data_IF_074208150795
#
_entry.id   IF_074208150795
#
_cell.length_a   1.000
_cell.length_b   1.000
_cell.length_c   1.000
_cell.angle_alpha   90.00
_cell.angle_beta   90.00
_cell.angle_gamma   90.00
#
_symmetry.space_group_name_H-M   'P 1'
#
loop_
_entity.id
_entity.type
_entity.pdbx_description
1 polymer ?
#
# COMPACT_ATOMS: atom_id res chain seq x y z
N UNK A 1 28.43 26.93 14.94
CA UNK A 1 29.49 25.89 14.84
C UNK A 1 29.20 24.84 13.88
N UNK A 2 27.99 24.69 13.51
CA UNK A 2 27.60 24.00 11.77
C UNK A 2 27.99 24.48 10.68
N UNK A 3 28.34 25.59 10.35
CA UNK A 3 28.81 26.08 9.11
C UNK A 3 30.11 25.25 8.60
N UNK A 4 31.60 25.20 9.52
CA UNK A 4 32.70 24.66 9.35
C UNK A 4 32.68 22.89 9.31
N UNK A 5 31.46 22.12 9.60
CA UNK A 5 31.64 20.64 9.17
C UNK A 5 30.58 20.47 7.57
N UNK A 6 30.22 21.71 7.33
CA UNK A 6 29.31 21.41 5.77
C UNK A 6 30.40 21.70 4.88
N UNK A 7 31.48 22.74 5.27
CA UNK A 7 32.55 23.44 4.52
C UNK A 7 33.80 21.84 4.28
N UNK A 8 34.21 21.08 5.33
CA UNK A 8 34.76 19.82 5.09
C UNK A 8 34.42 18.91 3.86
N UNK A 9 32.60 18.66 4.38
CA UNK A 9 32.47 17.68 3.78
C UNK A 9 32.17 18.09 2.04
N UNK A 10 32.00 18.97 1.58
CA UNK A 10 31.55 19.54 0.42
C UNK A 10 33.23 19.78 -0.27
N UNK A 11 34.58 19.90 0.57
CA UNK A 11 35.43 19.72 -0.20
C UNK A 11 36.35 18.45 -0.26
N UNK A 12 34.95 17.32 0.44
CA UNK A 12 35.91 15.95 0.08
C UNK A 12 35.44 15.40 -1.64
N UNK A 13 36.32 14.83 -1.98
CA UNK A 13 36.36 14.30 -3.52
C UNK A 13 35.20 13.50 -3.89
N UNK A 14 34.40 13.42 -4.73
CA UNK A 14 33.31 12.63 -4.81
C UNK A 14 33.70 11.17 -4.86
N UNK A 15 34.44 10.60 -5.46
CA UNK A 15 34.45 8.95 -4.98
C UNK A 15 34.74 8.60 -3.01
N UNK A 16 35.08 9.74 -2.79
CA UNK A 16 35.19 9.35 -1.33
C UNK A 16 33.78 9.73 -0.43
N UNK A 17 33.17 10.65 -1.06
CA UNK A 17 31.79 10.97 -0.61
C UNK A 17 30.60 9.61 -1.07
N UNK A 18 30.90 9.09 -2.42
CA UNK A 18 29.99 7.98 -2.72
C UNK A 18 30.68 6.59 -1.58
N UNK A 19 31.35 6.59 -1.32
CA UNK A 19 32.24 5.32 -0.40
C UNK A 19 31.66 5.60 1.07
N UNK A 20 31.54 6.95 1.49
CA UNK A 20 30.88 7.15 2.74
C UNK A 20 29.46 6.89 2.78
N UNK A 21 28.68 7.56 1.51
CA UNK A 21 27.28 7.45 1.52
C UNK A 21 26.86 6.08 1.37
N UNK A 22 27.82 5.08 1.06
CA UNK A 22 27.62 3.43 0.64
C UNK A 22 27.58 3.25 1.77
N UNK A 23 27.93 3.61 3.29
CA UNK A 23 27.67 2.45 4.36
C UNK A 23 26.67 3.62 5.48
N UNK A 24 25.78 4.32 4.79
CA UNK A 24 24.72 5.28 5.64
C UNK A 24 23.55 4.59 5.54
N UNK A 25 23.15 3.39 6.84
CA UNK A 25 21.97 2.86 6.67
C UNK A 25 20.63 3.93 5.89
N UNK A 26 19.95 2.43 5.67
CA UNK A 26 18.55 2.73 4.96
C UNK A 26 17.64 4.40 5.42
N UNK A 27 17.81 4.30 6.94
CA UNK A 27 16.35 5.24 7.18
C UNK A 27 17.23 6.71 6.87
N UNK A 28 18.54 6.62 6.91
CA UNK A 28 19.64 8.04 6.72
C UNK A 28 20.38 8.27 5.51
N UNK A 29 19.54 7.83 4.73
CA UNK A 29 19.70 8.26 3.47
C UNK A 29 18.83 9.06 2.69
N UNK A 30 18.05 8.88 3.00
CA UNK A 30 16.83 10.19 3.07
C UNK A 30 17.15 11.51 3.55
N UNK A 31 17.54 11.25 4.60
CA UNK A 31 17.81 12.49 5.54
C UNK A 31 19.26 13.02 4.85
N UNK A 32 20.17 12.67 4.50
CA UNK A 32 21.45 12.68 3.78
C UNK A 32 21.46 13.33 2.73
N UNK A 33 20.06 13.57 2.22
CA UNK A 33 19.81 14.59 0.86
C UNK A 33 19.87 16.05 1.04
N UNK A 34 19.67 16.34 2.55
CA UNK A 34 19.78 18.05 2.70
C UNK A 34 20.82 18.35 3.49
N UNK A 35 21.71 16.91 3.46
CA UNK A 35 23.30 17.70 4.22
C UNK A 35 23.73 18.80 3.08
N UNK A 36 23.85 18.45 1.57
CA UNK A 36 24.65 18.97 0.89
C UNK A 36 23.70 18.94 -0.93
N UNK A 37 24.39 19.86 -1.64
CA UNK A 37 23.65 19.85 -3.15
C UNK A 37 24.65 18.45 -3.60
N UNK A 38 25.68 18.70 -3.08
CA UNK A 38 26.67 17.26 -3.98
C UNK A 38 26.01 15.90 -3.12
N UNK A 39 25.84 16.29 -1.52
CA UNK A 39 25.00 14.59 -1.63
C UNK A 39 24.05 14.42 -1.99
N UNK A 40 22.52 15.64 -2.39
CA UNK A 40 21.98 15.38 -3.44
C UNK A 40 21.88 14.57 -4.57
N UNK A 41 23.16 15.15 -5.42
CA UNK A 41 23.75 14.72 -6.46
C UNK A 41 23.89 13.47 -6.10
N UNK A 42 24.68 12.80 -5.68
CA UNK A 42 25.22 11.35 -5.74
C UNK A 42 24.28 10.42 -5.25
N UNK A 43 23.10 10.69 -4.51
CA UNK A 43 21.94 10.01 -3.72
C UNK A 43 20.98 10.31 -4.82
N UNK A 44 20.61 10.86 -5.96
CA UNK A 44 19.62 10.83 -7.17
C UNK A 44 20.45 10.17 -7.80
N UNK A 45 21.23 9.76 -8.43
CA UNK A 45 22.21 9.38 -9.46
C UNK A 45 21.72 7.81 -9.17
N UNK A 46 20.97 7.48 -10.19
CA UNK A 46 20.76 6.04 -10.43
C UNK A 46 21.25 4.91 -10.06
N UNK A 47 22.00 5.15 -10.89
CA UNK A 47 23.69 3.72 -10.56
C UNK A 47 23.99 3.54 -9.03
N UNK A 48 24.72 4.76 -8.68
CA UNK A 48 24.78 4.77 -7.17
C UNK A 48 23.56 4.35 -6.20
N UNK A 49 22.30 4.91 -6.34
CA UNK A 49 21.18 4.73 -5.66
C UNK A 49 20.72 2.67 -5.79
N UNK A 50 21.31 2.71 -7.04
CA UNK A 50 21.33 0.97 -7.68
C UNK A 50 22.09 0.09 -6.47
N UNK A 51 23.12 0.68 -6.68
CA UNK A 51 24.57 -0.14 -5.72
C UNK A 51 24.21 0.19 -4.26
N UNK A 52 24.13 1.04 -4.15
CA UNK A 52 23.85 1.18 -2.50
C UNK A 52 22.60 0.08 -2.12
N UNK A 53 21.39 0.41 -2.64
CA UNK A 53 19.97 -0.37 -2.55
C UNK A 53 20.60 -2.16 -2.38
N UNK A 54 21.25 -2.56 -3.25
CA UNK A 54 21.80 -3.64 -3.78
C UNK A 54 22.72 -4.00 -2.54
N UNK A 55 23.77 -3.32 -1.80
CA UNK A 55 24.24 -3.30 -0.42
C UNK A 55 23.25 -3.62 0.61
N UNK A 56 22.52 -2.41 0.60
CA UNK A 56 21.99 -2.86 1.97
C UNK A 56 20.74 -3.85 1.90
N UNK A 57 20.59 -4.59 0.76
CA UNK A 57 19.70 -5.68 0.81
C UNK A 57 20.73 -6.52 1.22
N UNK A 58 22.30 -7.01 0.87
CA UNK A 58 23.21 -7.83 1.25
C UNK A 58 23.38 -7.61 2.86
N UNK A 59 23.43 -6.49 3.43
CA UNK A 59 23.98 -6.30 4.73
C UNK A 59 23.15 -6.47 5.78
N UNK A 60 21.15 -6.43 5.59
CA UNK A 60 20.31 -6.18 6.53
C UNK A 60 19.41 -7.09 5.31
N UNK A 61 19.52 -8.43 5.41
CA UNK A 61 17.84 -9.02 5.03
C UNK A 61 16.80 -8.74 5.27
N UNK A 62 16.79 -8.53 6.93
CA UNK A 62 15.51 -7.58 7.95
C UNK A 62 15.43 -6.52 8.10
N UNK A 63 14.39 -6.35 6.87
CA UNK A 63 13.64 -4.80 7.24
C UNK A 63 13.89 -3.38 7.47
N UNK A 64 14.01 -2.74 6.25
CA UNK A 64 13.52 -1.03 6.72
C UNK A 64 12.07 -0.77 6.13
N UNK A 65 11.31 -1.40 7.32
CA UNK A 65 10.16 -1.21 6.74
C UNK A 65 9.72 0.21 6.58
N UNK A 66 8.98 1.21 5.91
CA UNK A 66 8.82 3.01 5.96
C UNK A 66 7.39 2.75 5.72
N UNK A 67 6.56 2.84 7.19
CA UNK A 67 5.20 3.23 7.10
C UNK A 67 5.00 4.65 6.27
N UNK A 68 4.46 4.59 5.32
CA UNK A 68 3.92 6.10 4.76
C UNK A 68 2.61 6.68 5.33
N UNK A 69 2.64 7.39 6.38
CA UNK A 69 1.48 8.14 7.23
C UNK A 69 1.44 9.51 6.67
N UNK A 70 0.13 9.93 5.74
CA UNK A 70 -0.16 10.99 5.28
C UNK A 70 -0.61 11.76 6.54
N UNK A 71 -0.40 13.11 6.76
CA UNK A 71 -0.64 13.78 7.67
C UNK A 71 -1.36 15.32 6.69
N UNK A 72 -2.38 15.60 7.44
CA UNK A 72 -3.44 17.03 7.35
C UNK A 72 -3.21 18.10 8.55
N UNK A 73 -2.42 18.94 8.28
CA UNK A 73 -2.08 19.71 9.59
C UNK A 73 -2.19 21.17 9.09
N UNK A 74 -2.98 22.33 9.29
CA UNK A 74 -3.73 23.69 8.68
C UNK A 74 -3.70 23.83 7.32
N UNK A 75 -3.44 22.58 6.08
CA UNK A 75 -3.68 23.09 4.87
C UNK A 75 -2.36 23.04 4.24
N UNK A 76 -1.23 22.19 4.98
CA UNK A 76 -0.15 21.39 4.52
C UNK A 76 -0.89 19.35 4.88
N UNK A 77 -0.66 19.13 3.07
CA UNK A 77 -0.50 18.12 2.77
C UNK A 77 1.02 17.41 3.04
N UNK A 78 1.34 16.68 4.05
CA UNK A 78 2.68 16.00 3.79
C UNK A 78 2.60 14.39 4.29
N UNK A 79 3.50 13.78 3.79
CA UNK A 79 3.21 12.19 3.63
C UNK A 79 4.65 12.04 4.60
N UNK A 80 4.96 11.79 5.73
CA UNK A 80 5.78 11.35 6.57
C UNK A 80 6.19 9.47 6.33
N UNK A 81 7.83 9.37 6.81
CA UNK A 81 7.46 7.81 6.40
C UNK A 81 8.47 7.24 8.39
N UNK A 82 7.43 6.24 8.63
CA UNK A 82 8.23 6.12 10.15
C UNK A 82 8.30 4.56 9.84
N UNK A 83 9.95 4.46 10.21
CA UNK A 83 10.51 3.42 9.98
C UNK A 83 10.13 2.54 11.23
N UNK A 84 9.83 1.69 10.85
CA UNK A 84 9.19 0.39 11.73
C UNK A 84 10.60 0.10 12.91
N UNK A 85 11.34 -0.45 12.64
CA UNK A 85 12.44 -0.87 13.47
C UNK A 85 12.93 0.31 14.10
N UNK A 86 13.62 1.42 14.13
CA UNK A 86 13.72 2.96 14.83
C UNK A 86 12.88 3.65 14.90
N UNK A 87 11.90 3.56 15.18
CA UNK A 87 10.22 4.17 15.38
C UNK A 87 11.11 6.23 14.33
N UNK A 88 11.76 6.08 12.91
CA UNK A 88 12.69 7.32 12.63
C UNK A 88 11.40 7.71 11.91
N UNK A 89 10.38 9.02 11.84
CA UNK A 89 10.16 10.02 11.13
C UNK A 89 11.20 10.38 9.68
N UNK A 90 11.07 9.95 8.66
CA UNK A 90 11.37 10.81 7.76
C UNK A 90 10.70 11.62 7.09
N UNK A 91 11.53 12.91 7.06
CA UNK A 91 10.74 14.03 6.31
C UNK A 91 9.74 14.11 5.16
N UNK A 92 9.04 14.66 4.90
CA UNK A 92 8.24 14.89 3.42
C UNK A 92 8.59 14.33 2.53
N UNK A 93 8.53 12.63 2.09
CA UNK A 93 8.81 12.01 1.10
C UNK A 93 8.63 12.46 -0.87
N UNK A 94 6.60 13.10 -0.58
CA UNK A 94 6.13 13.21 -1.54
C UNK A 94 6.06 14.48 -2.22
N UNK A 95 6.11 14.96 -3.39
CA UNK A 95 5.70 16.16 -4.04
C UNK A 95 4.49 16.78 -2.78
N UNK A 96 4.58 17.85 -2.69
CA UNK A 96 2.94 19.07 -2.45
C UNK A 96 1.95 18.24 -2.95
N UNK A 97 0.79 18.43 -2.66
CA UNK A 97 -0.39 17.89 -2.90
C UNK A 97 -0.64 16.62 -3.57
N UNK A 98 0.66 15.74 -3.23
CA UNK A 98 0.01 14.40 -3.81
C UNK A 98 -0.19 13.17 -2.68
N UNK A 99 -1.26 12.16 -3.32
CA UNK A 99 -1.62 11.21 -2.46
C UNK A 99 -1.80 9.93 -2.71
N UNK A 100 -0.35 8.51 -2.11
CA UNK A 100 0.15 7.95 -2.56
C UNK A 100 -1.14 6.64 -2.79
N UNK A 101 -1.57 5.97 -3.60
CA UNK A 101 -2.99 5.33 -4.65
C UNK A 101 -2.30 3.77 -3.98
N UNK A 102 -0.86 3.38 -4.91
CA UNK A 102 -0.53 2.31 -4.80
C UNK A 102 1.06 2.38 -4.58
N UNK A 103 1.45 0.71 -3.93
CA UNK A 103 3.23 1.03 -3.70
C UNK A 103 3.69 -0.24 -4.93
N UNK A 104 4.64 -0.26 -5.78
CA UNK A 104 4.89 -1.49 -6.18
C UNK A 104 5.96 -1.91 -5.79
N UNK A 105 6.35 -3.57 -5.31
CA UNK A 105 7.39 -4.59 -5.12
C UNK A 105 8.68 -4.00 -5.14
N UNK A 106 9.31 -2.83 -6.07
CA UNK A 106 10.00 -2.50 -6.35
C UNK A 106 10.24 -1.39 -6.01
N UNK A 107 9.51 -0.29 -4.91
CA UNK A 107 9.55 0.31 -3.92
C UNK A 107 9.56 2.28 -4.27
N UNK A 108 8.79 1.28 -6.08
CA UNK A 108 7.78 2.85 -6.64
C UNK A 108 6.71 2.92 -6.13
N UNK A 109 6.16 4.33 -5.73
CA UNK A 109 5.14 4.72 -5.56
C UNK A 109 3.98 5.28 -6.18
N UNK A 110 2.51 5.14 -6.26
CA UNK A 110 1.85 5.55 -7.69
C UNK A 110 0.90 6.81 -6.34
N UNK A 111 1.00 7.79 -7.03
CA UNK A 111 0.63 8.66 -6.80
C UNK A 111 -0.46 9.60 -7.37
N UNK A 112 -1.55 10.48 -6.41
CA UNK A 112 -2.78 10.72 -7.40
C UNK A 112 -2.20 12.10 -7.04
N UNK A 113 -2.28 13.28 -8.05
CA UNK A 113 -2.69 14.76 -7.99
C UNK A 113 -3.88 15.04 -6.78
N UNK A 114 -3.72 15.99 -5.71
CA UNK A 114 -4.69 16.34 -4.95
C UNK A 114 -5.23 17.56 -5.76
N UNK A 115 -5.09 18.38 -6.48
CA UNK A 115 -5.67 19.38 -7.15
C UNK A 115 -6.44 18.90 -8.38
N UNK A 116 -5.91 17.60 -8.85
CA UNK A 116 -7.21 17.55 -10.26
C UNK A 116 -7.63 16.09 -9.80
N UNK A 117 -7.12 15.26 -8.55
CA UNK A 117 -7.55 14.05 -8.57
C UNK A 117 -7.66 12.95 -10.04
N UNK A 118 -7.69 13.08 -11.28
CA UNK A 118 -7.49 12.18 -12.44
C UNK A 118 -5.66 12.32 -12.61
N UNK A 119 -4.61 13.28 -12.14
CA UNK A 119 -3.46 12.79 -12.42
C UNK A 119 -2.60 11.92 -11.37
N UNK A 120 -2.16 11.07 -12.61
CA UNK A 120 -0.83 9.53 -11.50
C UNK A 120 0.21 9.92 -12.17
N UNK A 121 1.10 9.30 -11.31
CA UNK A 121 2.19 9.67 -11.24
C UNK A 121 3.26 8.49 -10.72
N UNK A 122 4.27 8.01 -10.98
CA UNK A 122 5.21 6.76 -10.37
C UNK A 122 6.54 8.02 -9.44
N UNK A 123 6.24 7.97 -8.30
CA UNK A 123 7.29 8.43 -7.62
C UNK A 123 8.58 7.69 -7.17
N UNK A 124 9.79 7.54 -7.51
CA UNK A 124 10.47 7.14 -6.59
C UNK A 124 10.96 7.75 -5.24
N UNK A 125 11.00 7.17 -4.40
CA UNK A 125 11.63 7.99 -2.99
C UNK A 125 13.05 7.83 -2.55
N UNK A 126 13.66 6.84 -3.38
CA UNK A 126 15.06 7.14 -3.61
C UNK A 126 15.36 8.23 -4.60
N UNK A 127 16.23 8.56 -5.22
CA UNK A 127 15.85 9.73 -6.37
C UNK A 127 14.91 10.91 -6.06
N UNK A 128 13.84 11.00 -5.29
CA UNK A 128 12.77 12.32 -5.50
C UNK A 128 12.13 11.92 -7.29
N UNK A 129 12.73 11.22 -8.01
CA UNK A 129 12.27 11.11 -9.39
C UNK A 129 10.66 10.96 -9.42
N UNK A 130 9.84 12.00 -9.83
CA UNK A 130 8.41 11.65 -9.84
C UNK A 130 8.02 11.60 -11.96
N UNK A 131 7.80 10.24 -12.26
CA UNK A 131 6.87 10.63 -13.76
C UNK A 131 5.91 10.54 -14.08
N UNK A 132 5.31 11.48 -14.36
CA UNK A 132 3.68 11.53 -14.85
C UNK A 132 3.45 10.34 -15.59
N UNK A 133 2.15 9.75 -15.53
CA UNK A 133 1.54 8.99 -16.06
C UNK A 133 0.74 9.79 -16.81
N UNK A 134 0.30 9.14 -18.19
CA UNK A 134 -0.99 9.80 -19.20
C UNK A 134 -2.06 9.33 -18.68
N UNK A 135 -3.62 10.54 -17.80
CA UNK A 135 -4.45 9.90 -17.77
C UNK A 135 -5.28 9.25 -17.92
N UNK A 136 -6.01 8.18 -17.27
CA UNK A 136 -7.24 7.71 -17.39
C UNK A 136 -8.11 7.98 -18.74
N UNK A 137 -8.50 7.45 -19.79
CA UNK A 137 -9.47 8.08 -20.58
C UNK A 137 -10.72 7.70 -20.23
N UNK A 138 -11.58 6.92 -19.64
CA UNK A 138 -12.75 6.75 -19.38
C UNK A 138 -12.90 6.85 -17.80
N UNK A 139 -11.94 7.33 -16.91
CA UNK A 139 -12.41 7.20 -15.19
C UNK A 139 -11.63 9.06 -14.91
N UNK A 140 -12.85 9.44 -14.31
CA UNK A 140 -13.13 10.99 -13.71
C UNK A 140 -11.88 10.64 -12.75
N UNK A 141 -11.88 9.76 -11.37
CA UNK A 141 -11.14 9.96 -10.17
C UNK A 141 -10.86 8.53 -9.66
N UNK A 142 -9.56 8.05 -10.19
CA UNK A 142 -8.89 6.94 -9.60
C UNK A 142 -8.87 6.73 -8.29
N UNK A 143 -10.03 5.38 -8.01
CA UNK A 143 -10.55 5.46 -6.40
C UNK A 143 -9.72 4.01 -6.21
N UNK A 144 -8.95 3.35 -6.64
CA UNK A 144 -8.12 2.46 -5.98
C UNK A 144 -7.18 2.12 -7.39
N UNK A 145 -5.88 1.43 -7.04
CA UNK A 145 -4.90 1.58 -8.04
C UNK A 145 -3.97 0.27 -7.34
N UNK A 146 -3.51 -0.55 -8.50
CA UNK A 146 -2.28 -1.43 -7.83
C UNK A 146 -1.59 -1.82 -9.49
N UNK A 147 -0.16 -2.08 -8.84
CA UNK A 147 0.82 -1.95 -9.61
C UNK A 147 1.47 -3.66 -9.75
N UNK A 148 1.71 -3.71 -11.48
CA UNK A 148 2.18 -5.34 -11.01
C UNK A 148 3.38 -5.11 -10.91
N UNK A 149 4.15 -6.46 -10.28
CA UNK A 149 5.37 -6.57 -10.15
C UNK A 149 5.62 -6.96 -11.74
N UNK A 150 6.98 -5.98 -11.95
CA UNK A 150 7.86 -6.21 -13.42
C UNK A 150 8.02 -7.31 -14.20
N UNK A 151 8.48 -7.44 -14.86
CA UNK A 151 9.17 -8.25 -15.83
C UNK A 151 10.55 -7.48 -15.75
N UNK A 152 11.88 -8.72 -15.83
CA UNK A 152 13.15 -7.86 -15.71
C UNK A 152 13.30 -6.81 -16.91
N UNK A 153 12.84 -7.07 -17.36
CA UNK A 153 12.93 -5.94 -18.34
C UNK A 153 12.21 -4.14 -18.26
N UNK A 154 12.28 -4.11 -17.07
CA UNK A 154 11.38 -2.97 -16.03
C UNK A 154 9.78 -2.67 -16.55
N UNK A 155 9.37 -3.75 -17.21
CA UNK A 155 7.65 -3.09 -17.98
C UNK A 155 7.21 -3.78 -16.70
N UNK A 156 6.05 -2.84 -16.61
CA UNK A 156 4.60 -3.10 -15.79
C UNK A 156 3.45 -2.55 -15.92
N UNK A 157 2.34 -3.22 -15.39
CA UNK A 157 1.00 -3.03 -15.92
C UNK A 157 0.46 -2.09 -14.60
N UNK A 158 -0.51 -1.04 -14.77
CA UNK A 158 -1.33 -0.55 -13.88
C UNK A 158 -2.86 -0.63 -14.14
N UNK A 159 -3.33 -1.04 -12.98
CA UNK A 159 -4.90 -1.47 -12.81
C UNK A 159 -5.44 -0.01 -12.48
N UNK A 160 -6.60 0.20 -12.97
CA UNK A 160 -7.10 1.55 -12.21
C UNK A 160 -8.61 1.34 -12.21
N UNK A 161 -8.95 2.01 -10.72
CA UNK A 161 -10.35 1.43 -10.71
C UNK A 161 -10.97 3.42 -10.30
N UNK A 162 -11.91 3.12 -11.04
CA UNK A 162 -12.96 4.62 -10.40
C UNK A 162 -13.80 4.79 -11.12
N UNK A 163 -14.71 5.71 -10.80
CA UNK A 163 -16.01 6.83 -11.42
C UNK A 163 -15.82 6.54 -13.04
N UNK A 164 -16.72 6.65 -13.79
CA UNK A 164 -16.87 7.00 -15.29
C UNK A 164 -16.68 8.49 -15.28
N UNK A 165 -16.22 9.05 -16.67
CA UNK A 165 -15.74 10.87 -16.80
C UNK A 165 -16.89 11.30 -16.44
N UNK A 166 -18.06 11.12 -16.98
CA UNK A 166 -19.93 11.44 -16.90
C UNK A 166 -20.24 11.46 -16.19
N UNK A 167 -20.03 10.78 -15.08
CA UNK A 167 -21.03 10.04 -13.98
C UNK A 167 -21.18 10.78 -12.58
N UNK A 168 -22.20 11.52 -11.89
CA UNK A 168 -22.02 12.19 -10.83
C UNK A 168 -21.41 11.18 -9.75
N UNK A 169 -20.73 11.81 -8.88
CA UNK A 169 -20.07 10.78 -7.40
C UNK A 169 -21.08 10.55 -6.69
N UNK A 170 -22.16 9.82 -7.50
CA UNK A 170 -23.58 9.12 -6.77
C UNK A 170 -22.73 7.29 -6.73
N UNK A 171 -23.13 6.97 -5.78
CA UNK A 171 -22.83 5.53 -5.11
C UNK A 171 -23.64 4.04 -5.84
N UNK A 172 -24.17 4.77 -7.42
CA UNK A 172 -24.93 4.06 -7.59
C UNK A 172 -24.21 3.82 -9.47
N UNK A 173 -23.53 4.75 -9.54
CA UNK A 173 -23.13 4.43 -11.11
C UNK A 173 -22.21 3.43 -10.56
N UNK A 174 -21.69 2.94 -12.22
CA UNK A 174 -20.97 1.44 -12.21
C UNK A 174 -19.79 1.87 -12.50
N UNK A 175 -18.62 1.04 -11.13
CA UNK A 175 -17.58 1.63 -11.63
C UNK A 175 -16.65 0.87 -13.44
N UNK A 176 -15.63 1.61 -13.32
CA UNK A 176 -14.75 1.37 -14.64
C UNK A 176 -13.40 0.84 -14.16
N UNK A 177 -13.30 0.09 -15.01
CA UNK A 177 -11.23 -0.85 -15.03
C UNK A 177 -10.88 -0.29 -16.29
N UNK A 178 -9.46 0.11 -16.14
CA UNK A 178 -8.57 0.29 -17.32
C UNK A 178 -7.52 0.01 -16.47
N UNK A 179 -7.04 -0.79 -17.69
CA UNK A 179 -5.04 -1.14 -17.37
C UNK A 179 -4.07 -0.95 -18.03
N UNK A 180 -3.26 0.16 -17.73
CA UNK A 180 -2.09 0.67 -18.24
C UNK A 180 -0.86 -0.33 -18.81
N UNK A 181 -0.40 0.10 -19.95
CA UNK A 181 0.84 -0.91 -19.92
C UNK A 181 1.88 0.02 -20.40
N UNK A 182 2.90 -0.18 -19.52
CA UNK A 182 4.28 0.79 -19.87
C UNK A 182 4.71 0.49 -21.30
N UNK A 183 4.43 -0.75 -21.66
CA UNK A 183 5.46 -1.21 -23.25
C UNK A 183 4.54 0.09 -24.01
N UNK A 184 3.33 0.00 -24.43
CA UNK A 184 2.67 0.62 -24.90
C UNK A 184 2.42 1.89 -24.89
N UNK A 185 2.64 2.37 -23.64
CA UNK A 185 2.42 3.78 -22.63
C UNK A 185 1.22 3.67 -22.93
N UNK A 186 -0.07 3.28 -22.76
CA UNK A 186 -1.32 3.72 -23.52
C UNK A 186 -2.42 2.94 -22.33
N UNK A 187 -3.62 3.57 -22.08
CA UNK A 187 -4.84 2.71 -21.22
C UNK A 187 -5.28 1.90 -22.35
N UNK A 188 -5.96 0.80 -21.89
CA UNK A 188 -7.08 -0.16 -22.35
C UNK A 188 -8.41 -0.28 -21.61
N UNK A 189 -9.61 0.32 -21.85
CA UNK A 189 -10.52 0.05 -21.67
C UNK A 189 -11.05 -1.74 -20.95
N UNK A 190 -11.26 -2.33 -19.67
CA UNK A 190 -11.38 -3.66 -19.14
C UNK A 190 -12.88 -3.58 -19.22
N UNK A 191 -13.05 -5.01 -20.25
CA UNK A 191 -14.65 -5.56 -20.22
C UNK A 191 -15.32 -4.91 -18.28
N UNK A 192 -17.00 -4.69 -18.55
CA UNK A 192 -17.37 -4.05 -17.60
C UNK A 192 -17.53 -5.49 -15.72
N UNK A 193 -17.09 -4.59 -14.85
CA UNK A 193 -17.30 -4.88 -14.24
C UNK A 193 -18.54 -5.83 -13.68
N UNK A 194 -18.51 -6.64 -13.26
CA UNK A 194 -20.03 -8.08 -12.98
C UNK A 194 -20.48 -6.79 -11.93
N UNK A 195 -21.93 -6.74 -12.01
CA UNK A 195 -23.14 -6.17 -11.23
C UNK A 195 -22.97 -6.74 -9.88
N UNK A 196 -22.96 -5.76 -8.57
CA UNK A 196 -22.99 -6.54 -7.25
C UNK A 196 -24.83 -6.13 -7.09
N UNK A 197 -24.80 -7.40 -6.66
CA UNK A 197 -26.50 -7.35 -6.10
C UNK A 197 -26.47 -6.00 -5.15
N UNK A 198 -25.47 -5.78 -4.55
CA UNK A 198 -25.29 -4.43 -3.07
C UNK A 198 -24.48 -3.71 -3.29
N UNK A 199 -24.62 -2.43 -3.81
CA UNK A 199 -23.40 -1.58 -4.21
C UNK A 199 -23.40 -0.91 -2.51
N UNK A 200 -23.90 -1.01 -2.03
CA UNK A 200 -23.52 -0.43 -0.54
C UNK A 200 -22.43 -1.60 -0.01
N UNK A 201 -22.02 -2.43 -0.66
CA UNK A 201 -21.15 -3.59 0.44
C UNK A 201 -19.46 -3.43 -0.80
N UNK A 202 -19.62 -2.51 -1.57
CA UNK A 202 -17.99 -2.03 -2.65
C UNK A 202 -17.59 -1.60 -1.69
N UNK A 203 -16.13 -2.56 -1.09
CA UNK A 203 -14.64 -2.59 -0.40
C UNK A 203 -14.53 -0.96 -0.27
N UNK A 204 -14.93 -0.39 0.21
CA UNK A 204 -13.73 1.54 0.23
C UNK A 204 -12.84 1.59 0.42
N UNK A 205 -12.11 0.63 -0.04
CA UNK A 205 -10.41 0.06 0.70
C UNK A 205 -9.56 0.14 -0.65
N UNK A 206 -9.00 1.20 -0.68
CA UNK A 206 -7.56 0.67 -1.55
C UNK A 206 -6.70 -0.41 -0.93
N UNK A 207 -6.70 -0.87 -0.38
CA UNK A 207 -6.26 -2.09 -0.24
C UNK A 207 -7.11 -3.82 -0.59
N UNK A 208 -7.81 -3.50 -1.05
CA UNK A 208 -8.50 -4.19 -1.63
C UNK A 208 -8.13 -5.22 -3.14
N UNK A 209 -6.98 -4.32 -4.08
CA UNK A 209 -6.33 -5.04 -5.19
C UNK A 209 -4.76 -5.41 -5.58
N UNK A 210 -4.73 -6.39 -5.15
CA UNK A 210 -3.11 -6.72 -5.60
C UNK A 210 -2.66 -7.02 -6.26
N UNK A 211 -1.25 -7.44 -6.76
CA UNK A 211 -0.80 -8.64 -7.77
C UNK A 211 -0.16 -9.65 -7.53
N UNK A 212 -0.77 -10.61 -8.13
CA UNK A 212 0.14 -12.06 -7.50
C UNK A 212 -0.20 -12.80 -8.48
N UNK A 213 0.93 -13.91 -8.93
CA UNK A 213 0.69 -14.92 -9.85
C UNK A 213 0.59 -14.46 -11.64
N UNK A 214 0.65 -13.09 -12.21
CA UNK A 214 0.48 -12.91 -13.16
C UNK A 214 -0.84 -12.32 -13.29
N UNK A 215 -1.69 -12.12 -12.28
CA UNK A 215 -3.01 -11.30 -12.28
C UNK A 215 -3.54 -10.41 -11.39
N UNK A 216 -4.10 -9.31 -11.40
CA UNK A 216 -4.79 -8.70 -10.53
C UNK A 216 -6.13 -9.27 -9.72
N UNK A 217 -5.98 -9.05 -8.65
CA UNK A 217 -6.57 -9.82 -7.49
C UNK A 217 -7.84 -8.00 -6.70
N UNK A 218 -8.82 -8.44 -7.38
CA UNK A 218 -9.73 -7.34 -6.31
C UNK A 218 -10.68 -8.38 -5.46
N UNK A 219 -11.05 -7.86 -4.75
CA UNK A 219 -12.17 -7.94 -3.56
C UNK A 219 -13.70 -7.14 -4.39
N UNK A 220 -14.38 -7.92 -4.59
CA UNK A 220 -15.60 -7.39 -5.07
C UNK A 220 -17.07 -8.12 -4.68
N UNK A 221 -17.06 -7.29 -3.53
CA UNK A 221 -18.46 -7.57 -2.56
C UNK A 221 -18.15 -9.05 -1.59
N UNK A 222 -19.00 -10.22 -1.95
CA UNK A 222 -18.49 -11.61 -1.11
C UNK A 222 -17.41 -12.52 -2.57
N UNK A 223 -17.13 -12.10 -3.45
CA UNK A 223 -15.89 -12.43 -4.38
C UNK A 223 -15.02 -11.92 -4.69
N UNK A 224 -13.82 -12.55 -5.34
CA UNK A 224 -12.17 -11.93 -5.78
C UNK A 224 -12.72 -12.07 -6.89
N UNK A 225 -12.33 -10.29 -7.49
CA UNK A 225 -12.47 -10.50 -9.38
C UNK A 225 -10.43 -10.97 -9.54
N UNK A 226 -10.56 -11.31 -10.25
CA UNK A 226 -9.80 -11.85 -10.86
C UNK A 226 -9.03 -11.10 -12.73
N UNK A 227 -8.33 -10.86 -13.15
CA UNK A 227 -7.88 -10.16 -14.31
C UNK A 227 -6.44 -10.01 -14.68
N UNK A 228 -6.29 -10.91 -15.92
CA UNK A 228 -5.03 -11.01 -16.48
C UNK A 228 -4.15 -10.15 -17.66
N UNK A 229 -3.42 -9.24 -17.18
CA UNK A 229 -2.70 -8.53 -18.10
C UNK A 229 -2.69 -8.45 -19.71
N UNK A 230 -2.17 -10.68 -19.75
CA UNK A 230 -1.96 -10.62 -20.69
C UNK A 230 -3.36 -11.02 -21.84
N UNK A 231 -4.61 -10.89 -20.99
CA UNK A 231 -5.50 -11.11 -22.03
C UNK A 231 -6.36 -9.68 -22.48
N UNK A 232 -6.27 -8.89 -22.17
CA UNK A 232 -6.17 -7.31 -22.54
C UNK A 232 -5.01 -7.05 -23.83
N UNK A 233 -3.87 -7.80 -23.80
CA UNK A 233 -3.03 -7.29 -24.86
C UNK A 233 -3.52 -8.37 -26.16
N UNK A 234 -3.99 -9.71 -25.75
CA UNK A 234 -4.46 -10.68 -26.54
C UNK A 234 -6.01 -9.90 -27.45
N UNK A 235 -6.85 -9.56 -26.59
CA UNK A 235 -7.74 -8.70 -27.08
C UNK A 235 -7.59 -7.65 -28.19
N UNK A 236 -6.60 -7.04 -27.88
CA UNK A 236 -6.37 -5.36 -28.76
C UNK A 236 -5.36 -6.16 -30.13
N UNK A 237 -5.10 -7.37 -29.98
CA UNK A 237 -4.02 -8.21 -31.35
C UNK A 237 -5.45 -8.44 -31.81
N UNK A 238 -6.35 -9.27 -31.66
CA UNK A 238 -7.21 -10.56 -31.90
C UNK A 238 -8.95 -9.60 -31.90
N UNK A 239 -8.82 -9.19 -32.88
CA UNK A 239 -10.89 -9.36 -32.52
C UNK A 239 -12.25 -9.64 -32.18
N UNK A 240 -11.52 -11.06 -31.97
CA UNK A 240 -12.08 -12.26 -31.72
C UNK A 240 -12.24 -12.37 -30.49
N UNK A 241 -11.17 -12.57 -29.22
CA UNK A 241 -10.84 -12.40 -28.52
C UNK A 241 -11.54 -11.29 -27.24
N UNK A 242 -12.92 -11.65 -26.24
CA UNK A 242 -12.83 -10.42 -25.55
C UNK A 242 -12.34 -11.08 -23.61
N UNK A 243 -11.32 -9.47 -23.44
CA UNK A 243 -11.15 -10.13 -22.14
C UNK A 243 -11.84 -10.35 -21.11
N UNK A 244 -11.94 -11.48 -19.81
CA UNK A 244 -12.90 -11.64 -18.87
C UNK A 244 -12.57 -11.47 -17.69
N UNK A 245 -13.34 -11.11 -16.57
CA UNK A 245 -12.97 -10.87 -15.52
C UNK A 245 -13.22 -12.84 -15.12
N UNK A 246 -12.41 -13.18 -14.38
CA UNK A 246 -12.21 -14.33 -13.09
C UNK A 246 -12.86 -13.86 -12.22
N UNK A 247 -13.88 -15.17 -11.11
CA UNK A 247 -14.27 -14.83 -10.10
C UNK A 247 -13.71 -16.28 -9.27
N UNK A 248 -13.65 -15.59 -8.08
CA UNK A 248 -12.93 -16.81 -6.28
C UNK A 248 -14.27 -16.39 -5.38
N UNK A 249 -14.73 -16.77 -5.14
CA UNK A 249 -15.60 -16.96 -3.92
C UNK A 249 -15.02 -16.87 -2.73
N UNK A 250 -15.30 -16.03 -1.60
CA UNK A 250 -15.08 -16.35 -0.05
C UNK A 250 -15.40 -17.36 0.54
N UNK A 251 -14.59 -17.79 1.57
CA UNK A 251 -15.63 -18.70 1.89
C UNK A 251 -16.47 -18.77 3.23
N UNK A 252 -17.68 -19.25 2.79
CA UNK A 252 -19.27 -18.93 2.91
C UNK A 252 -19.84 -19.42 4.98
N UNK A 253 -19.37 -20.89 5.06
CA UNK A 253 -19.23 -21.37 6.32
C UNK A 253 -18.03 -21.21 7.24
N UNK A 254 -18.06 -21.51 8.65
CA UNK A 254 -18.94 -20.80 9.33
C UNK A 254 -19.32 -19.74 9.89
N UNK A 255 -19.04 -18.60 8.34
CA UNK A 255 -18.39 -17.08 9.50
C UNK A 255 -19.20 -16.04 7.60
N UNK A 256 -19.95 -14.93 8.46
CA UNK A 256 -20.32 -14.34 7.75
C UNK A 256 -18.95 -13.15 7.62
N UNK A 257 -18.10 -13.12 6.47
CA UNK A 257 -17.47 -12.08 6.39
C UNK A 257 -17.97 -10.15 5.80
N UNK A 258 -17.25 -9.19 6.56
CA UNK A 258 -18.02 -7.81 6.61
C UNK A 258 -17.31 -7.71 5.22
N UNK A 259 -17.77 -7.59 4.50
CA UNK A 259 -17.27 -7.38 2.80
C UNK A 259 -16.73 -5.53 2.82
N UNK A 260 -17.04 -4.73 3.90
CA UNK A 260 -16.67 -3.29 4.12
C UNK A 260 -14.85 -3.26 4.85
N UNK A 261 -14.78 -4.29 5.24
CA UNK A 261 -13.35 -4.51 6.11
C UNK A 261 -12.44 -5.53 5.43
N UNK A 262 -12.72 -6.47 4.35
CA UNK A 262 -11.84 -6.68 4.05
C UNK A 262 -11.06 -6.40 3.14
N UNK A 263 -9.74 -6.74 2.88
CA UNK A 263 -8.34 -6.65 2.66
C UNK A 263 -7.25 -7.97 2.06
N UNK A 264 -6.99 -7.80 0.80
CA UNK A 264 -6.07 -8.80 0.31
C UNK A 264 -4.94 -8.59 0.42
N UNK A 265 -4.34 -9.39 1.06
CA UNK A 265 -2.89 -9.59 0.85
C UNK A 265 -1.78 -10.50 0.17
N UNK A 266 -0.45 -10.58 -0.37
CA UNK A 266 0.08 -11.43 -0.96
C UNK A 266 1.49 -11.41 -0.42
N UNK A 267 1.89 -12.38 0.50
CA UNK A 267 2.94 -12.20 1.05
C UNK A 267 3.90 -13.81 0.94
N UNK A 268 5.30 -13.91 0.28
CA UNK A 268 5.63 -14.88 -0.13
C UNK A 268 4.90 -15.71 -1.30
N UNK A 269 4.64 -14.83 -1.67
CA UNK A 269 3.71 -15.78 -3.04
C UNK A 269 2.09 -16.54 -2.59
N UNK A 270 1.74 -16.29 -1.43
CA UNK A 270 0.67 -16.62 -0.61
C UNK A 270 -0.37 -15.42 -0.76
N UNK A 271 -2.02 -15.82 -1.39
CA UNK A 271 -2.91 -14.61 -0.90
C UNK A 271 -3.50 -14.93 0.12
N UNK A 272 -3.72 -14.02 0.87
CA UNK A 272 -4.61 -13.96 2.10
C UNK A 272 -5.77 -12.75 1.67
N UNK A 273 -6.65 -13.28 2.79
CA UNK A 273 -7.77 -12.28 3.15
C UNK A 273 -7.99 -11.85 4.73
N UNK A 274 -7.79 -10.66 4.44
CA UNK A 274 -7.88 -10.51 5.78
C UNK A 274 -9.29 -9.63 6.41
N UNK A 275 -9.68 -9.61 7.62
CA UNK A 275 -10.61 -9.14 7.46
C UNK A 275 -11.90 -9.02 8.72
N UNK A 276 -12.76 -7.85 9.14
CA UNK A 276 -14.20 -8.61 10.16
C UNK A 276 -14.76 -9.63 9.47
N UNK A 277 -15.29 -10.45 10.22
CA UNK A 277 -16.11 -11.45 10.38
C UNK A 277 -16.65 -11.90 11.87
N UNK A 278 -18.23 -12.30 11.40
CA UNK A 278 -19.34 -12.79 12.56
C UNK A 278 -19.36 -14.43 12.35
N UNK A 279 -19.33 -14.94 13.36
CA UNK A 279 -18.73 -16.53 13.68
C UNK A 279 -20.87 -16.49 13.97
N UNK A 280 -21.31 -17.90 12.64
CA UNK A 280 -22.59 -18.08 12.86
C UNK A 280 -23.24 -18.58 14.00
N UNK A 281 -24.05 -17.76 14.43
CA UNK A 281 -24.89 -18.31 16.08
C UNK A 281 -23.99 -17.24 17.46
N UNK A 282 -22.86 -16.50 17.22
CA UNK A 282 -22.39 -15.39 17.94
C UNK A 282 -23.08 -14.01 18.05
N UNK A 283 -24.91 -13.87 17.91
CA UNK A 283 -25.27 -12.63 17.53
C UNK A 283 -25.67 -12.22 18.71
N UNK A 284 -25.27 -12.72 20.48
CA UNK A 284 -25.84 -12.77 21.21
C UNK A 284 -24.44 -11.71 22.12
N UNK A 285 -23.13 -11.55 21.84
CA UNK A 285 -21.73 -11.12 22.22
C UNK A 285 -21.70 -9.70 21.58
N UNK A 286 -21.61 -9.01 22.99
CA UNK A 286 -21.66 -7.73 23.11
C UNK A 286 -20.59 -6.74 22.14
N UNK A 287 -19.67 -7.69 21.55
CA UNK A 287 -18.41 -7.75 20.57
C UNK A 287 -18.45 -8.72 19.59
N UNK A 288 -19.49 -8.49 18.21
CA UNK A 288 -19.59 -9.77 17.89
C UNK A 288 -18.63 -9.52 16.48
N UNK A 289 -17.63 -8.32 15.93
CA UNK A 289 -17.01 -9.03 15.35
C UNK A 289 -15.60 -9.20 15.53
N UNK A 290 -14.94 -10.37 14.81
CA UNK A 290 -13.65 -10.61 15.28
C UNK A 290 -12.79 -10.67 14.13
N UNK A 291 -11.01 -10.24 14.26
CA UNK A 291 -10.22 -10.00 12.97
C UNK A 291 -9.78 -10.97 12.51
N UNK A 292 -10.09 -11.84 11.52
CA UNK A 292 -9.00 -13.13 10.99
C UNK A 292 -8.71 -12.74 9.75
N UNK A 293 -7.68 -13.55 9.53
CA UNK A 293 -6.60 -13.60 8.17
C UNK A 293 -6.99 -15.49 7.74
N UNK A 294 -7.22 -15.80 6.45
CA UNK A 294 -7.74 -16.81 5.88
C UNK A 294 -6.53 -16.65 4.50
N UNK A 295 -6.23 -17.94 4.24
CA UNK A 295 -4.93 -18.05 3.40
C UNK A 295 -5.82 -18.77 2.36
N UNK A 296 -5.62 -18.60 0.81
CA UNK A 296 -6.20 -19.08 -0.29
C UNK A 296 -4.77 -20.02 -0.86
N UNK A 297 -4.81 -21.30 -0.28
CA UNK A 297 -4.05 -22.66 -0.21
C UNK A 297 -4.13 -22.86 -1.54
N UNK A 298 -5.58 -23.11 -2.79
CA UNK A 298 -5.29 -23.64 -3.60
C UNK A 298 -6.36 -22.87 -4.63
N UNK A 299 -6.28 -22.15 -5.49
CA UNK A 299 -6.98 -20.94 -5.88
C UNK A 299 -7.98 -21.79 -7.32
N UNK A 300 -7.26 -23.08 -7.71
CA UNK A 300 -7.86 -23.73 -9.02
C UNK A 300 -8.97 -24.95 -8.02
N UNK A 301 -8.74 -24.92 -6.80
CA UNK A 301 -9.72 -25.58 -5.77
C UNK A 301 -10.55 -24.83 -4.88
N UNK A 302 -10.70 -23.33 -5.14
CA UNK A 302 -11.19 -22.44 -4.37
C UNK A 302 -10.80 -23.20 -2.74
N UNK A 303 -9.83 -23.54 -2.49
CA UNK A 303 -9.70 -23.74 -1.21
C UNK A 303 -8.99 -23.25 0.01
N UNK A 304 -10.01 -22.87 0.90
CA UNK A 304 -9.09 -21.88 1.60
C UNK A 304 -9.06 -22.22 2.97
N UNK A 305 -8.04 -22.27 3.68
CA UNK A 305 -7.62 -22.71 5.20
C UNK A 305 -7.40 -21.22 5.71
N UNK A 306 -8.02 -21.92 6.98
CA UNK A 306 -7.93 -20.52 8.66
C UNK A 306 -6.09 -20.48 9.01
N UNK A 307 -5.65 -19.40 8.71
CA UNK A 307 -4.32 -18.79 9.57
C UNK A 307 -4.93 -18.82 10.53
N UNK A 308 -5.45 -17.72 11.45
CA UNK A 308 -5.42 -17.69 12.24
C UNK A 308 -6.62 -16.70 12.73
N UNK A 309 -6.89 -15.91 13.90
CA UNK A 309 -7.84 -15.47 14.93
C UNK A 309 -6.89 -14.19 15.65
N UNK A 310 -7.27 -12.89 15.26
CA UNK A 310 -6.84 -11.74 16.41
C UNK A 310 -7.36 -12.29 17.95
N UNK A 311 -6.72 -12.39 18.85
CA UNK A 311 -6.78 -12.56 20.03
C UNK A 311 -7.52 -11.14 20.57
N UNK A 312 -8.60 -11.69 21.46
CA UNK A 312 -9.63 -10.27 21.54
C UNK A 312 -9.14 -9.14 22.57
N UNK A 313 -8.04 -9.56 23.34
CA UNK A 313 -7.05 -8.51 24.08
C UNK A 313 -6.23 -8.30 23.34
N UNK A 314 -5.84 -8.17 22.03
CA UNK A 314 -5.13 -7.49 20.61
C UNK A 314 -6.15 -6.76 20.13
N UNK A 315 -7.10 -7.05 19.68
CA UNK A 315 -7.97 -6.41 19.02
C UNK A 315 -8.83 -5.40 20.12
N UNK A 316 -8.89 -5.59 21.30
CA UNK A 316 -9.50 -4.94 21.99
C UNK A 316 -8.50 -3.23 22.28
N UNK A 317 -7.17 -3.67 22.13
CA UNK A 317 -6.36 -2.73 22.47
C UNK A 317 -5.78 -1.82 20.91
N UNK A 318 -6.42 -2.65 19.88
CA UNK A 318 -6.07 -1.76 18.19
C UNK A 318 -7.37 -0.82 18.17
N UNK A 319 -8.31 -1.48 18.80
CA UNK A 319 -10.13 -0.37 18.89
C UNK A 319 -10.12 0.50 20.19
N UNK A 320 -9.56 0.18 21.01
CA UNK A 320 -10.03 0.84 22.26
C UNK A 320 -9.90 2.30 22.26
N UNK A 321 -9.60 2.91 21.74
CA UNK A 321 -9.62 4.56 21.06
C UNK A 321 -10.69 4.93 20.10
N UNK A 322 -11.53 3.95 20.00
CA UNK A 322 -12.82 4.44 18.73
C UNK A 322 -13.73 4.20 19.67
N UNK A 323 -15.09 5.29 19.67
CA UNK A 323 -16.06 5.38 20.23
C UNK A 323 -17.26 3.98 19.94
N UNK A 324 -16.89 3.07 18.55
CA UNK A 324 -17.82 2.58 18.13
C UNK A 324 -16.77 0.97 18.38
N UNK A 325 -16.89 0.09 19.48
CA UNK A 325 -16.37 -1.37 19.26
C UNK A 325 -16.87 -1.83 18.50
N UNK A 326 -17.88 -1.99 17.84
CA UNK A 326 -18.85 -2.86 16.93
C UNK A 326 -18.05 -2.30 15.16
N UNK A 327 -16.84 -1.71 15.02
CA UNK A 327 -16.68 -1.39 14.14
C UNK A 327 -14.94 -1.02 14.39
N UNK A 328 -13.75 -1.61 14.47
CA UNK A 328 -12.63 -1.74 14.39
C UNK A 328 -12.10 -1.13 12.96
N UNK A 329 -11.78 0.02 13.04
CA UNK A 329 -11.40 0.49 11.92
C UNK A 329 -9.44 0.67 12.46
N UNK A 330 -9.15 -0.11 11.03
CA UNK A 330 -7.47 -0.15 11.62
C UNK A 330 -7.15 -0.33 10.47
N UNK A 331 -6.01 -0.17 9.89
CA UNK A 331 -5.34 -0.35 8.34
C UNK A 331 -4.52 -1.44 8.65
N UNK A 332 -4.42 -1.94 7.72
CA UNK A 332 -3.37 -3.31 7.16
C UNK A 332 -2.18 -3.07 6.25
N UNK A 333 -1.26 -4.08 6.34
CA UNK A 333 -0.79 -3.88 5.17
C UNK A 333 0.39 -4.96 5.51
N UNK A 334 0.79 -5.62 4.38
CA UNK A 334 1.76 -6.82 4.37
C UNK A 334 3.12 -6.69 3.51
N UNK A 335 4.30 -6.89 4.15
CA UNK A 335 5.20 -6.61 3.32
C UNK A 335 5.46 -8.13 2.39
N UNK A 336 5.83 -8.20 1.27
CA UNK A 336 5.45 -9.15 0.27
C UNK A 336 6.49 -10.37 0.56
N UNK A 337 7.57 -9.48 1.44
CA UNK A 337 9.29 -10.27 1.26
C UNK A 337 9.42 -10.36 3.02
N UNK A 338 8.06 -10.23 3.68
CA UNK A 338 8.30 -10.54 5.21
C UNK A 338 7.07 -11.53 5.30
N UNK A 339 7.51 -12.26 6.56
CA UNK A 339 6.27 -13.03 7.14
C UNK A 339 4.95 -12.29 8.10
N UNK A 340 5.01 -11.08 7.60
CA UNK A 340 4.18 -10.26 8.36
C UNK A 340 3.22 -9.74 8.14
N UNK A 341 1.88 -10.15 8.26
CA UNK A 341 0.87 -8.21 8.19
C UNK A 341 0.83 -8.05 9.50
N UNK A 342 0.39 -6.42 9.57
CA UNK A 342 0.73 -5.59 9.94
C UNK A 342 -0.87 -4.79 10.47
N UNK A 343 -1.15 -4.57 11.36
CA UNK A 343 -2.37 -3.60 11.64
C UNK A 343 -1.90 -2.60 12.70
N UNK A 344 -2.52 -1.14 12.45
CA UNK A 344 -2.07 0.09 12.49
C UNK A 344 -3.96 0.73 13.17
N UNK A 345 -4.00 0.64 14.30
CA UNK A 345 -5.46 1.65 14.49
C UNK A 345 -5.21 3.32 13.55
N UNK A 346 -6.79 3.21 13.30
CA UNK A 346 -7.32 4.23 12.94
C UNK A 346 -6.90 5.47 13.73
N UNK A 347 -6.56 6.46 13.38
CA UNK A 347 -6.83 7.75 14.34
C UNK A 347 -7.06 8.75 13.63
N UNK A 348 -8.48 9.15 14.00
CA UNK A 348 -9.24 10.55 13.25
C UNK A 348 -8.42 11.52 13.91
N UNK A 349 -7.32 12.62 12.95
CA UNK A 349 -6.80 13.74 13.24
C UNK A 349 -7.77 14.78 13.90
N UNK A 350 -9.22 14.73 13.93
CA UNK A 350 -9.86 15.81 14.54
C UNK A 350 -10.00 16.34 15.65
N UNK A 351 -9.77 15.71 16.72
CA UNK A 351 -9.55 16.14 17.70
C UNK A 351 -8.53 15.57 19.21
N UNK A 352 -7.16 15.59 18.22
CA UNK A 352 -6.40 14.76 19.81
C UNK A 352 -5.72 15.76 19.97
N UNK A 353 -5.94 16.02 20.87
CA UNK A 353 -4.66 16.97 22.11
C UNK A 353 -3.51 16.88 22.30
N UNK A 354 -2.44 17.47 22.15
CA UNK A 354 -1.14 17.39 22.51
C UNK A 354 -0.77 16.34 22.63
N UNK A 355 -1.43 15.21 23.57
CA UNK A 355 -0.69 14.30 24.37
C UNK A 355 -0.19 13.41 23.98
N UNK A 356 1.31 12.97 23.64
CA UNK A 356 2.33 11.40 22.92
C UNK A 356 0.96 10.66 23.27
N UNK A 357 0.75 10.28 21.56
CA UNK A 357 0.06 9.36 21.06
C UNK A 357 0.82 8.37 20.88
N UNK A 358 0.60 7.47 21.53
CA UNK A 358 1.31 6.24 21.74
C UNK A 358 0.76 5.01 20.13
N UNK A 359 0.92 4.78 19.39
CA UNK A 359 -0.35 3.52 18.51
C UNK A 359 0.93 2.56 18.60
N UNK A 360 -0.07 1.70 18.83
CA UNK A 360 0.06 0.40 18.74
C UNK A 360 0.08 -0.13 17.40
N UNK A 361 0.83 -1.24 17.38
CA UNK A 361 0.95 -2.00 16.00
C UNK A 361 0.75 -3.12 16.12
N UNK A 362 -0.11 -3.73 15.83
CA UNK A 362 -0.31 -5.50 16.10
C UNK A 362 0.19 -6.05 14.81
N UNK A 363 1.05 -7.17 14.76
CA UNK A 363 1.23 -7.94 14.11
C UNK A 363 0.49 -9.09 13.86
N UNK A 364 0.60 -10.40 12.60
CA UNK A 364 0.24 -11.44 12.46
C UNK A 364 1.29 -12.06 11.41
N UNK A 365 1.99 -13.17 12.05
CA UNK A 365 2.98 -13.96 11.61
C UNK A 365 2.49 -15.24 10.90
N UNK A 366 2.67 -14.75 9.66
CA UNK A 366 2.56 -16.02 8.77
C UNK A 366 2.71 -17.07 8.44
N UNK A 367 3.96 -16.96 8.89
CA UNK A 367 4.87 -18.23 9.06
C UNK A 367 4.40 -19.37 10.73
N UNK A 368 4.26 -18.41 11.71
CA UNK A 368 4.01 -19.14 12.78
C UNK A 368 2.36 -19.26 13.00
N UNK A 369 1.41 -18.44 12.24
CA UNK A 369 0.21 -18.37 12.40
C UNK A 369 -0.14 -17.47 13.74
N UNK A 370 0.76 -16.66 13.98
CA UNK A 370 0.62 -15.82 16.02
C UNK A 370 0.48 -15.10 15.68
N UNK A 371 -0.07 -13.44 16.87
CA UNK A 371 -0.70 -12.55 16.89
C UNK A 371 0.55 -12.10 18.14
N UNK A 372 1.09 -10.77 17.68
CA UNK A 372 2.00 -10.07 18.23
C UNK A 372 1.56 -8.81 18.30
N UNK A 373 2.50 -7.90 19.33
CA UNK A 373 2.29 -6.29 19.81
C UNK A 373 3.87 -5.87 19.44
N UNK A 374 3.76 -4.79 18.75
CA UNK A 374 4.84 -4.15 18.90
C UNK A 374 4.41 -3.07 19.88
N UNK A 375 4.46 -3.31 21.04
CA UNK A 375 4.35 -1.81 22.23
C UNK A 375 5.21 -0.40 21.79
N UNK A 376 5.62 0.49 22.21
CA UNK A 376 6.28 2.10 22.15
C UNK A 376 6.57 2.15 20.67
N UNK A 377 5.57 2.64 19.86
CA UNK A 377 5.69 3.36 18.89
C UNK A 377 5.34 5.07 19.17
N UNK A 378 6.68 5.60 19.94
CA UNK A 378 6.41 6.87 20.16
C UNK A 378 5.92 7.66 18.75
N UNK A 379 5.09 7.91 18.15
CA UNK A 379 4.44 8.82 17.02
C UNK A 379 4.47 10.32 17.37
N UNK A 380 5.16 11.07 17.01
CA UNK A 380 4.76 12.51 17.03
C UNK A 380 3.81 12.82 16.76
N UNK A 381 3.29 14.11 17.37
CA UNK A 381 1.19 14.44 17.25
C UNK A 381 0.99 14.87 15.84
N UNK A 382 2.37 14.86 14.97
CA UNK A 382 1.55 15.55 13.73
C UNK A 382 1.36 14.38 12.28
N UNK A 383 1.53 13.22 12.86
CA UNK A 383 1.56 12.08 12.17
C UNK A 383 0.04 11.33 12.26
N UNK A 384 -1.30 12.18 11.35
CA UNK A 384 -2.50 11.22 12.09
C UNK A 384 -2.99 11.36 10.49
N UNK A 385 -3.75 10.20 9.93
CA UNK A 385 -4.74 9.97 8.84
C UNK A 385 -5.83 10.73 8.37
N UNK A 386 -5.55 10.94 7.24
CA UNK A 386 -6.90 11.93 6.21
C UNK A 386 -8.25 10.19 6.29
N UNK A 387 -9.60 11.40 6.89
CA UNK A 387 -10.54 10.66 6.75
C UNK A 387 -10.91 9.64 5.49
N UNK A 388 -9.98 10.72 4.45
CA UNK A 388 -9.97 10.35 2.64
C UNK A 388 -8.73 8.75 2.46
N UNK A 389 -7.92 8.81 3.69
CA UNK A 389 -7.03 8.04 3.46
C UNK A 389 -6.90 6.68 4.39
N UNK A 390 -6.76 5.42 3.65
CA UNK A 390 -6.96 4.78 4.28
C UNK A 390 -6.23 3.51 4.16
N UNK A 391 -5.03 3.46 4.24
CA UNK A 391 -3.73 2.52 3.52
C UNK A 391 -2.44 3.15 3.59
N UNK A 392 -1.30 2.68 4.88
CA UNK A 392 -0.18 3.06 4.22
C UNK A 392 0.59 2.10 3.47
N UNK A 393 1.76 2.95 2.68
CA UNK A 393 2.54 2.27 1.75
C UNK A 393 3.41 1.62 2.34
N UNK A 394 3.85 0.08 2.21
CA UNK A 394 5.16 -0.41 2.48
C UNK A 394 6.43 0.23 1.55
N UNK A 395 7.05 1.62 2.03
CA UNK A 395 8.32 1.32 1.18
C UNK A 395 10.02 0.94 1.75
N UNK A 396 9.73 -0.11 0.82
CA UNK A 396 11.42 -0.73 0.96
C UNK A 396 12.42 -0.21 0.32
N UNK A 397 13.88 0.18 1.25
CA UNK A 397 14.93 0.82 0.54
C UNK A 397 15.47 -0.06 -0.73
N UNK A 398 15.08 -1.30 -0.11
CA UNK A 398 16.22 -2.41 -0.31
C UNK A 398 15.58 -3.20 -1.44
N UNK A 399 14.37 -3.06 -2.21
CA UNK A 399 14.37 -3.83 -3.47
C UNK A 399 14.58 -3.30 -4.73
N UNK A 400 15.26 -2.86 -4.32
CA UNK A 400 15.89 -2.51 -5.77
C UNK A 400 17.14 -4.05 -6.71
N UNK A 401 15.76 -4.40 -7.04
CA UNK A 401 16.14 -6.04 -7.82
C UNK A 401 16.51 -5.97 -8.87
N UNK A 402 17.86 -6.36 -10.05
CA UNK A 402 18.51 -5.18 -10.99
C UNK A 402 17.65 -5.46 -12.55
#
# INVERSE_FOLDING_TARGET
MESSAVAILEGLPEDVMRVVLSHVPSPWVVQARVVSKQWRRILSCTHFARQWAARAHATSPHHSLCLLLNYHNHGDEGLSALHLPTHLCLPALLPPASRPLAASPLGLLLCRSSSSGTFLSLFQPLTHASTPLPPPPHINTPLSAALSTTSPAGHFFLLALGTPLNSPLILTTPFVAEIYSSVSSSWTPLPPLPHLRNPTLIPRCTSSLVWWKEAFFMLWGNCILTFKPSQAEAATATTEETATWGSIELPKEPRIWDARFLTLHVIKGRLFVEGNFQEQGDFQRRNPLRIGVVELADPRKQLWKEASFMPDSLSMRLCSRQQHPAHCFYTTYSDPLSDHVYFTPYVDTGSASDNELSIEVVLFDVSSGSWSSMSNVAASPALFSSPTFRGPYIWRTSNFQC
#
